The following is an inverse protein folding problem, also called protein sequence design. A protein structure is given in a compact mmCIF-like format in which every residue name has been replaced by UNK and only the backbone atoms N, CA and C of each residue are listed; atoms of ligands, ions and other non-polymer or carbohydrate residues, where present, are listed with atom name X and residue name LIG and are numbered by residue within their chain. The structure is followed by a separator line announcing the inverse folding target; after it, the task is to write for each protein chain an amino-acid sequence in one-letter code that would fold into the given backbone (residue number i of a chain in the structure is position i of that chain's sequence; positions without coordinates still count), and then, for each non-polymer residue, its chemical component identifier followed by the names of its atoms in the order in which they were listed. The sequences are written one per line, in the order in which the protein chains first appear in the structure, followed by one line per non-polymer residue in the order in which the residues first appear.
data_IF_142256533693
#
_entry.id   IF_142256533693
#
_cell.length_a   1.000
_cell.length_b   1.000
_cell.length_c   1.000
_cell.angle_alpha   90.00
_cell.angle_beta   90.00
_cell.angle_gamma   90.00
#
_symmetry.space_group_name_H-M   'P 1'
#
loop_
_entity.id
_entity.type
_entity.pdbx_description
1 polymer ?
#
# COMPACT_ATOMS: atom_id res chain seq x y z
N UNK A 1 11.75 26.12 31.34
CA UNK A 1 13.21 26.27 30.26
C UNK A 1 12.13 27.33 29.12
N UNK A 2 12.65 28.71 29.01
CA UNK A 2 12.08 29.64 28.38
C UNK A 2 12.37 29.50 26.83
N UNK A 3 11.70 28.86 26.01
CA UNK A 3 11.78 28.79 24.66
C UNK A 3 12.42 30.56 24.05
N UNK A 4 13.73 30.60 24.07
CA UNK A 4 14.18 31.68 23.69
C UNK A 4 13.72 32.08 21.99
N UNK A 5 13.20 32.86 21.63
CA UNK A 5 13.04 33.26 20.22
C UNK A 5 14.10 33.93 19.71
N UNK A 6 15.26 34.07 18.42
CA UNK A 6 15.61 34.82 18.22
C UNK A 6 15.89 35.58 16.70
N UNK A 7 15.15 36.42 16.66
CA UNK A 7 15.18 37.30 15.11
C UNK A 7 15.91 37.59 14.58
N UNK A 8 16.23 37.22 13.32
CA UNK A 8 17.33 37.23 12.82
C UNK A 8 17.07 38.68 11.55
N UNK A 9 17.58 39.76 11.16
CA UNK A 9 17.10 40.65 10.12
C UNK A 9 18.05 40.67 9.18
N UNK A 10 18.92 39.26 8.68
CA UNK A 10 19.45 39.17 7.67
C UNK A 10 19.65 37.46 7.91
N UNK A 11 20.06 37.12 6.32
CA UNK A 11 20.53 35.99 6.26
C UNK A 11 21.77 35.65 6.69
N UNK A 12 22.63 36.51 6.79
CA UNK A 12 23.94 36.53 7.09
C UNK A 12 23.57 36.54 9.49
N UNK A 13 23.08 37.41 9.64
CA UNK A 13 22.75 36.66 11.01
C UNK A 13 22.37 35.81 11.50
N UNK A 14 21.53 34.82 10.70
CA UNK A 14 21.30 33.67 10.65
C UNK A 14 22.06 32.29 10.63
N UNK A 15 22.98 32.89 9.60
CA UNK A 15 24.55 31.86 9.87
C UNK A 15 25.11 32.18 11.07
N UNK A 16 25.18 32.79 11.92
CA UNK A 16 25.65 32.98 13.12
C UNK A 16 25.33 31.81 14.02
N UNK A 17 23.53 31.17 14.06
CA UNK A 17 23.15 30.47 14.96
C UNK A 17 23.06 29.31 14.52
N UNK A 18 23.29 29.25 13.04
CA UNK A 18 23.23 27.86 11.72
C UNK A 18 24.16 27.15 11.81
N UNK A 19 24.34 26.27 10.83
CA UNK A 19 25.14 25.74 10.23
C UNK A 19 24.94 25.76 8.71
N UNK A 20 25.91 25.81 8.24
CA UNK A 20 25.64 25.95 6.14
C UNK A 20 24.92 24.62 5.79
N UNK A 21 24.74 23.77 6.85
CA UNK A 21 24.55 22.08 6.20
C UNK A 21 22.54 22.24 6.51
N UNK A 22 22.39 23.41 7.62
CA UNK A 22 20.99 23.75 8.21
C UNK A 22 20.73 24.58 7.11
N UNK A 23 21.03 25.14 6.28
CA UNK A 23 20.38 25.77 5.36
C UNK A 23 20.42 25.63 3.81
N UNK A 24 19.61 26.09 3.20
CA UNK A 24 19.37 25.76 1.96
C UNK A 24 19.96 26.71 0.72
N UNK A 25 20.65 26.70 -0.30
CA UNK A 25 21.34 27.39 -0.93
C UNK A 25 20.62 29.32 -1.44
N UNK A 26 19.35 29.29 -1.16
CA UNK A 26 19.20 30.39 -1.39
C UNK A 26 19.16 31.47 -0.34
N UNK A 27 19.57 30.57 0.80
CA UNK A 27 19.66 31.81 1.96
C UNK A 27 21.52 31.78 2.78
N UNK A 28 22.01 30.85 1.71
CA UNK A 28 23.44 30.91 1.89
C UNK A 28 23.98 30.08 2.26
N UNK A 29 23.23 28.60 2.33
CA UNK A 29 23.90 27.17 2.80
C UNK A 29 24.11 26.79 1.76
N UNK A 30 24.44 25.15 1.91
CA UNK A 30 24.61 23.80 1.26
C UNK A 30 23.97 22.81 1.10
N UNK A 31 22.51 23.22 2.15
CA UNK A 31 21.14 22.12 1.41
C UNK A 31 20.67 22.19 0.63
N UNK A 32 20.93 21.22 -0.56
CA UNK A 32 20.47 21.24 -1.91
C UNK A 32 18.79 20.66 -1.27
N UNK A 33 17.92 21.54 -1.97
CA UNK A 33 16.27 21.88 -1.77
C UNK A 33 15.60 22.56 -3.32
N UNK A 34 15.06 21.31 -3.43
CA UNK A 34 13.66 21.51 -4.60
C UNK A 34 12.98 21.32 -4.26
N UNK A 35 12.10 22.74 -4.40
CA UNK A 35 10.67 22.39 -3.58
C UNK A 35 10.19 21.81 -4.64
N UNK A 36 9.73 21.62 -6.07
CA UNK A 36 8.95 21.27 -6.88
C UNK A 36 9.28 19.85 -6.87
N UNK A 37 10.22 18.95 -6.23
CA UNK A 37 10.12 17.41 -6.27
C UNK A 37 10.05 17.34 -4.65
N UNK A 38 9.92 18.45 -3.53
CA UNK A 38 9.70 17.82 -2.10
C UNK A 38 7.77 18.09 -2.56
N UNK A 39 7.49 18.50 -3.21
CA UNK A 39 5.71 18.39 -3.44
C UNK A 39 5.51 17.34 -4.14
N UNK A 40 5.97 17.43 -5.44
CA UNK A 40 5.75 15.92 -6.26
C UNK A 40 5.91 14.50 -5.40
N UNK A 41 7.36 14.74 -4.63
CA UNK A 41 6.79 13.64 -3.51
C UNK A 41 5.97 13.39 -2.64
N UNK A 42 5.52 14.38 -1.90
CA UNK A 42 4.49 13.87 -0.91
C UNK A 42 3.14 13.89 -2.07
N UNK A 43 2.96 14.33 -2.91
CA UNK A 43 1.66 14.13 -3.84
C UNK A 43 1.61 12.95 -4.25
N UNK A 44 2.81 12.26 -4.47
CA UNK A 44 2.72 10.79 -4.97
C UNK A 44 2.72 9.71 -3.66
N UNK A 45 3.36 9.94 -2.32
CA UNK A 45 2.79 9.41 -1.40
C UNK A 45 1.37 9.76 -1.02
N UNK A 46 0.54 10.78 -0.86
CA UNK A 46 -0.50 10.94 -0.78
C UNK A 46 -1.75 10.30 -2.25
N UNK A 47 -0.91 9.74 -3.09
CA UNK A 47 -1.81 9.34 -3.89
C UNK A 47 -1.54 7.67 -3.26
N UNK A 48 -0.56 6.64 -3.28
CA UNK A 48 -0.51 5.65 -2.80
C UNK A 48 -1.23 4.98 -1.19
N UNK A 49 -0.93 6.61 -0.36
CA UNK A 49 -2.27 6.07 0.85
C UNK A 49 -3.64 6.08 0.38
N UNK A 50 -3.84 6.91 -0.98
CA UNK A 50 -5.22 7.03 -1.58
C UNK A 50 -5.58 5.72 -1.88
N UNK A 51 -4.73 4.74 -2.60
CA UNK A 51 -4.50 3.43 -3.64
C UNK A 51 -5.05 2.56 -2.20
N UNK A 52 -3.96 2.60 -1.24
CA UNK A 52 -4.24 1.48 -0.05
C UNK A 52 -5.76 1.64 0.51
N UNK A 53 -6.22 2.74 0.71
CA UNK A 53 -7.36 3.24 1.11
C UNK A 53 -8.40 2.77 0.36
N UNK A 54 -8.63 2.51 -0.86
CA UNK A 54 -9.20 2.24 -1.83
C UNK A 54 -9.03 0.24 -1.86
N UNK A 55 -8.07 0.00 -1.72
CA UNK A 55 -7.47 -1.54 -1.56
C UNK A 55 -8.73 -2.29 0.07
N UNK A 56 -8.05 -1.24 0.64
CA UNK A 56 -8.97 -1.63 2.40
C UNK A 56 -10.06 -1.59 2.45
N UNK A 57 -11.07 -0.77 1.48
CA UNK A 57 -12.37 -0.56 1.42
C UNK A 57 -13.11 -2.04 0.27
N UNK A 58 -12.25 -2.31 -0.83
CA UNK A 58 -12.86 -3.58 -1.77
C UNK A 58 -12.68 -4.51 -0.93
N UNK A 59 -11.54 -4.63 0.27
CA UNK A 59 -11.17 -5.88 1.10
C UNK A 59 -12.43 -6.05 2.01
N UNK A 60 -12.67 -5.05 2.51
CA UNK A 60 -14.04 -4.39 3.45
C UNK A 60 -15.10 -5.29 2.84
N UNK A 61 -15.42 -4.83 1.91
CA UNK A 61 -16.19 -5.11 0.60
C UNK A 61 -16.47 -6.50 0.29
N UNK A 62 -15.41 -7.27 0.02
CA UNK A 62 -15.41 -8.30 -0.44
C UNK A 62 -15.56 -9.68 0.82
N UNK A 63 -14.63 -9.07 2.02
CA UNK A 63 -14.58 -9.78 3.36
C UNK A 63 -16.46 -10.39 3.87
N UNK A 64 -16.82 -8.99 3.46
CA UNK A 64 -18.84 -9.25 4.06
C UNK A 64 -19.45 -9.70 3.03
N UNK A 65 -18.84 -9.82 1.84
CA UNK A 65 -19.81 -10.72 0.85
C UNK A 65 -18.83 -12.55 1.01
N UNK A 66 -18.07 -12.31 1.22
CA UNK A 66 -17.62 -13.67 1.77
C UNK A 66 -18.24 -14.63 3.17
N UNK A 67 -18.32 -13.64 4.14
CA UNK A 67 -18.89 -13.84 5.72
C UNK A 67 -20.24 -13.85 5.58
N UNK A 68 -21.08 -13.40 4.65
CA UNK A 68 -22.59 -13.76 4.08
C UNK A 68 -22.73 -15.21 3.20
N UNK A 69 -22.62 -14.77 2.86
CA UNK A 69 -21.92 -16.38 1.60
C UNK A 69 -22.84 -17.31 2.30
N UNK A 70 -23.98 -18.03 1.87
CA UNK A 70 -24.68 -19.21 2.35
C UNK A 70 -24.04 -20.24 1.14
N UNK A 71 -24.04 -21.39 1.77
CA UNK A 71 -23.80 -22.68 0.89
C UNK A 71 -25.32 -22.75 0.00
N UNK A 72 -24.49 -22.83 -1.47
CA UNK A 72 -26.36 -23.21 -1.85
C UNK A 72 -26.53 -24.54 -2.30
N UNK A 73 -27.68 -25.36 -2.61
CA UNK A 73 -28.25 -26.28 -2.48
C UNK A 73 -28.47 -27.33 -4.05
N UNK A 74 -27.79 -26.83 -5.00
CA UNK A 74 -27.56 -26.94 -6.80
C UNK A 74 -26.54 -26.26 -6.74
N UNK A 75 -25.70 -27.02 -7.71
CA UNK A 75 -24.35 -27.40 -8.80
C UNK A 75 -24.15 -25.41 -9.42
N UNK A 76 -25.78 -25.19 -10.58
CA UNK A 76 -25.26 -24.22 -10.84
C UNK A 76 -25.00 -22.95 -10.04
N UNK A 77 -25.85 -22.22 -9.08
CA UNK A 77 -25.73 -21.60 -8.10
C UNK A 77 -24.30 -21.50 -7.13
N UNK A 78 -23.86 -23.11 -6.77
CA UNK A 78 -22.43 -22.71 -6.45
C UNK A 78 -21.24 -22.46 -7.45
N UNK A 79 -21.33 -23.21 -8.38
CA UNK A 79 -20.25 -22.89 -9.86
C UNK A 79 -20.37 -21.30 -9.79
N UNK A 80 -21.14 -20.89 -10.05
CA UNK A 80 -21.89 -19.16 -10.44
C UNK A 80 -20.80 -17.86 -9.28
N UNK A 81 -21.42 -18.39 -7.66
CA UNK A 81 -20.79 -18.27 -6.79
C UNK A 81 -19.60 -18.26 -6.51
N UNK A 82 -19.52 -19.18 -7.28
CA UNK A 82 -17.37 -19.64 -6.80
C UNK A 82 -16.67 -18.64 -8.18
N UNK A 83 -17.12 -18.82 -9.25
CA UNK A 83 -16.64 -18.22 -9.99
C UNK A 83 -17.03 -16.45 -9.64
N UNK A 84 -17.40 -16.00 -9.77
CA UNK A 84 -18.01 -14.41 -9.36
C UNK A 84 -16.84 -13.89 -8.22
N UNK A 85 -16.91 -14.65 -7.04
CA UNK A 85 -16.31 -14.14 -5.76
C UNK A 85 -14.55 -14.70 -6.45
N UNK A 86 -14.13 -15.80 -7.33
CA UNK A 86 -13.00 -15.92 -7.93
C UNK A 86 -12.16 -14.88 -8.24
N UNK A 87 -13.25 -14.10 -9.77
CA UNK A 87 -12.75 -12.75 -10.32
C UNK A 87 -12.90 -11.43 -9.46
N UNK A 88 -13.46 -11.81 -8.52
CA UNK A 88 -13.34 -10.31 -7.42
C UNK A 88 -12.20 -10.51 -6.79
N UNK A 89 -11.70 -11.37 -6.22
CA UNK A 89 -9.96 -11.83 -5.93
C UNK A 89 -9.33 -11.46 -6.42
N UNK A 90 -9.58 -11.89 -7.93
CA UNK A 90 -8.40 -11.64 -8.88
C UNK A 90 -8.17 -10.23 -9.36
N UNK A 91 -9.23 -9.68 -9.42
CA UNK A 91 -9.21 -7.94 -9.67
C UNK A 91 -9.04 -7.23 -8.04
N UNK A 92 -8.84 -7.67 -6.96
CA UNK A 92 -8.74 -6.60 -5.86
C UNK A 92 -7.19 -7.43 -5.84
N UNK A 93 -6.11 -8.50 -6.46
CA UNK A 93 -5.09 -9.61 -6.69
C UNK A 93 -4.27 -8.17 -7.79
N UNK A 94 -4.94 -7.71 -8.61
CA UNK A 94 -4.36 -6.75 -9.60
C UNK A 94 -4.16 -5.38 -8.60
N UNK A 95 -5.03 -4.72 -8.13
CA UNK A 95 -4.65 -3.70 -7.18
C UNK A 95 -3.90 -3.46 -6.38
N UNK A 96 -3.44 -4.36 -5.63
CA UNK A 96 -2.17 -4.97 -4.72
C UNK A 96 -1.07 -5.04 -6.23
N UNK A 97 -1.23 -5.31 -6.47
CA UNK A 97 -0.04 -5.83 -7.63
C UNK A 97 0.49 -3.93 -8.41
N UNK A 98 -0.64 -3.38 -8.58
CA UNK A 98 -0.46 -1.52 -9.20
C UNK A 98 0.35 -0.91 -8.18
N UNK A 99 -0.54 -1.03 -7.09
CA UNK A 99 -0.09 -0.57 -5.52
C UNK A 99 1.42 -0.31 -5.51
N UNK A 100 1.57 -2.44 -5.35
CA UNK A 100 2.99 -2.21 -4.56
C UNK A 100 4.17 -1.40 -5.98
N UNK A 101 3.82 -2.09 -7.46
CA UNK A 101 4.79 -1.51 -8.72
C UNK A 101 4.81 -0.36 -8.13
N UNK A 102 3.88 0.93 -7.86
CA UNK A 102 3.88 2.35 -7.77
C UNK A 102 4.65 2.40 -6.89
N UNK A 103 4.73 1.75 -5.89
CA UNK A 103 5.62 2.32 -4.32
C UNK A 103 6.91 1.72 -4.74
N UNK A 104 7.35 0.89 -5.20
CA UNK A 104 8.73 0.55 -5.44
C UNK A 104 9.26 1.39 -6.40
N UNK A 105 8.35 1.96 -7.53
CA UNK A 105 9.29 2.73 -8.18
C UNK A 105 9.36 4.19 -7.49
N UNK A 106 8.50 5.02 -6.98
CA UNK A 106 8.46 5.92 -5.91
C UNK A 106 9.48 6.17 -4.83
N UNK A 107 9.18 4.49 -4.52
CA UNK A 107 10.90 3.88 -3.59
C UNK A 107 12.36 4.62 -4.65
N UNK A 108 12.63 3.92 -5.29
CA UNK A 108 13.76 4.36 -6.56
C UNK A 108 13.56 5.61 -6.71
N UNK A 109 12.47 6.40 -7.12
CA UNK A 109 12.97 7.64 -7.02
C UNK A 109 13.46 9.07 -6.39
N UNK A 110 12.83 8.33 -4.88
CA UNK A 110 13.08 9.35 -3.74
C UNK A 110 14.41 8.96 -2.96
N UNK A 111 15.00 7.92 -3.46
CA UNK A 111 16.09 7.29 -3.28
C UNK A 111 17.45 7.91 -4.01
N UNK A 112 17.02 8.48 -5.13
CA UNK A 112 17.75 8.60 -6.48
C UNK A 112 18.93 7.90 -6.39
N UNK A 113 18.92 6.48 -6.27
CA UNK A 113 20.33 5.58 -6.01
C UNK A 113 19.37 4.26 -6.23
N UNK A 114 20.43 3.49 -6.98
CA UNK A 114 19.80 2.27 -6.97
C UNK A 114 20.00 1.38 -5.89
N UNK A 115 21.04 1.45 -5.07
CA UNK A 115 21.51 1.26 -4.00
C UNK A 115 20.91 1.48 -3.09
N UNK A 116 20.35 1.00 -1.62
CA UNK A 116 19.93 1.53 -0.49
C UNK A 116 21.07 2.14 0.15
N UNK A 117 20.63 3.54 0.25
CA UNK A 117 21.30 4.08 0.72
C UNK A 117 21.77 4.25 2.73
N UNK A 118 22.59 4.37 3.41
CA UNK A 118 23.01 4.54 4.51
C UNK A 118 22.04 6.01 5.13
N UNK A 119 21.89 5.51 6.44
CA UNK A 119 20.94 7.05 6.69
C UNK A 119 21.68 8.16 6.89
N UNK A 120 22.95 8.43 7.12
CA UNK A 120 23.47 9.54 6.76
C UNK A 120 23.58 10.23 5.35
N UNK A 121 23.45 9.29 4.13
CA UNK A 121 23.35 9.70 2.48
C UNK A 121 22.26 10.66 2.29
N UNK A 122 21.38 10.75 2.78
CA UNK A 122 19.94 11.20 2.88
C UNK A 122 19.62 12.46 3.80
N UNK A 123 19.38 13.28 3.06
CA UNK A 123 18.31 14.58 4.08
C UNK A 123 17.62 13.88 5.37
N UNK A 124 17.08 14.47 6.15
CA UNK A 124 16.13 14.01 7.51
C UNK A 124 14.73 13.56 6.49
N UNK A 125 14.15 14.60 5.59
CA UNK A 125 13.10 14.97 5.02
C UNK A 125 12.76 13.51 3.58
N UNK A 126 14.14 13.11 3.06
CA UNK A 126 14.25 11.90 2.17
C UNK A 126 14.26 10.79 2.93
N UNK A 127 14.88 10.85 4.16
CA UNK A 127 14.99 9.60 5.18
C UNK A 127 13.33 9.45 5.64
N UNK A 128 12.73 9.94 5.73
CA UNK A 128 10.97 10.19 6.45
C UNK A 128 10.49 9.49 5.32
N UNK A 129 10.15 10.18 3.82
CA UNK A 129 9.79 9.80 2.71
C UNK A 129 10.25 8.42 2.75
N UNK A 130 11.47 8.04 2.24
CA UNK A 130 11.51 6.51 2.14
C UNK A 130 11.66 5.67 3.08
N UNK A 131 11.43 6.11 4.36
CA UNK A 131 10.76 4.84 5.75
C UNK A 131 9.18 5.07 5.71
N UNK A 132 8.51 5.84 5.09
CA UNK A 132 7.55 5.77 4.98
C UNK A 132 6.78 5.58 3.77
N UNK A 133 7.31 5.21 2.64
CA UNK A 133 7.16 4.29 1.52
C UNK A 133 7.49 3.25 1.90
N UNK A 134 8.22 2.28 2.72
CA UNK A 134 8.83 1.07 2.69
C UNK A 134 7.97 0.63 4.01
N UNK A 135 7.51 1.43 4.69
CA UNK A 135 6.56 1.22 6.06
C UNK A 135 5.03 0.74 5.22
N UNK A 136 4.69 1.23 3.99
CA UNK A 136 3.19 1.12 3.30
C UNK A 136 3.70 0.23 2.43
N UNK A 137 4.65 -0.16 1.42
CA UNK A 137 4.69 -1.37 1.04
C UNK A 137 4.68 -2.49 1.89
N UNK A 138 5.68 -2.52 3.06
CA UNK A 138 5.32 -3.71 4.20
C UNK A 138 3.89 -4.32 4.36
N UNK A 139 3.56 -3.32 4.61
CA UNK A 139 1.89 -3.08 5.04
C UNK A 139 0.69 -3.55 4.19
N UNK A 140 0.90 -3.48 2.81
CA UNK A 140 0.20 -3.30 1.75
C UNK A 140 0.77 -5.77 1.89
N UNK A 141 1.77 -5.70 1.84
CA UNK A 141 2.31 -6.96 1.33
C UNK A 141 1.67 -7.75 2.70
N UNK A 142 1.69 -7.48 3.45
CA UNK A 142 1.15 -7.95 4.82
C UNK A 142 -0.39 -8.65 4.97
N UNK A 143 -1.18 -7.23 4.32
CA UNK A 143 -2.51 -7.34 4.50
C UNK A 143 -2.94 -8.31 2.63
N UNK A 144 -2.59 -7.80 2.12
CA UNK A 144 -2.49 -9.45 1.38
C UNK A 144 -1.84 -10.61 1.33
N UNK A 145 -1.28 -10.89 2.12
CA UNK A 145 -1.07 -12.73 2.75
C UNK A 145 -1.84 -12.52 3.70
N UNK A 146 -2.51 -11.42 4.58
CA UNK A 146 -3.61 -12.23 5.51
C UNK A 146 -4.79 -12.17 4.43
N UNK A 147 -5.09 -11.81 3.32
CA UNK A 147 -6.02 -12.03 2.32
C UNK A 147 -5.85 -13.57 1.42
N UNK A 148 -5.08 -13.52 1.28
CA UNK A 148 -4.72 -15.06 0.64
C UNK A 148 -5.24 -15.98 1.56
N UNK A 149 -4.28 -16.18 2.50
CA UNK A 149 -5.26 -17.14 3.78
C UNK A 149 -6.60 -16.97 4.00
N UNK A 150 -6.86 -15.98 3.82
CA UNK A 150 -8.79 -16.28 3.88
C UNK A 150 -9.31 -16.53 2.69
N UNK A 151 -8.82 -16.40 1.78
CA UNK A 151 -9.57 -16.57 0.57
C UNK A 151 -9.40 -18.14 0.76
N UNK A 152 -8.18 -18.89 0.54
CA UNK A 152 -8.09 -20.60 0.31
C UNK A 152 -8.96 -20.93 1.07
N UNK A 153 -9.37 -20.79 2.54
CA UNK A 153 -9.94 -21.25 3.17
C UNK A 153 -11.29 -21.34 3.11
N UNK A 154 -11.63 -20.25 1.88
CA UNK A 154 -13.09 -19.64 1.99
C UNK A 154 -13.77 -20.39 0.49
N UNK A 155 -12.85 -20.36 -0.15
CA UNK A 155 -12.53 -21.22 -1.30
C UNK A 155 -12.41 -22.74 -1.56
N UNK A 156 -11.87 -23.25 -0.35
CA UNK A 156 -11.95 -24.68 -0.28
C UNK A 156 -13.33 -24.65 -0.28
N UNK A 157 -14.12 -24.29 1.48
CA UNK A 157 -15.52 -24.55 1.53
C UNK A 157 -16.32 -24.54 0.39
N UNK A 158 -16.07 -23.80 -0.36
CA UNK A 158 -17.57 -23.55 -1.89
C UNK A 158 -16.83 -24.73 -2.67
N UNK A 159 -15.73 -24.71 -2.95
CA UNK A 159 -15.42 -26.23 -4.15
C UNK A 159 -15.41 -27.36 -3.42
N UNK A 160 -15.62 -27.50 -1.95
CA UNK A 160 -16.09 -29.24 -1.14
C UNK A 160 -17.61 -28.55 -1.27
N UNK A 161 -18.56 -27.75 -1.01
CA UNK A 161 -19.73 -27.77 -1.68
C UNK A 161 -20.39 -28.11 -2.70
N UNK A 162 -19.40 -27.63 -3.98
CA UNK A 162 -19.75 -27.70 -5.10
C UNK A 162 -19.78 -29.58 -5.76
N UNK A 163 -18.26 -30.02 -5.15
CA UNK A 163 -18.49 -30.86 -5.14
C UNK A 163 -19.29 -32.72 -4.56
N UNK A 164 -19.90 -31.91 -3.23
CA UNK A 164 -20.70 -32.68 -3.35
C UNK A 164 -22.35 -32.38 -3.51
N UNK A 165 -22.64 -31.40 -4.18
CA UNK A 165 -23.66 -31.33 -4.94
C UNK A 165 -24.12 -31.70 -6.23
N UNK A 166 -22.62 -31.81 -6.78
CA UNK A 166 -22.59 -32.71 -8.18
C UNK A 166 -22.70 -34.23 -7.81
N UNK A 167 -21.96 -34.16 -6.92
CA UNK A 167 -22.53 -36.02 -6.32
C UNK A 167 -23.57 -36.56 -5.94
N UNK A 168 -24.60 -35.50 -5.41
CA UNK A 168 -26.15 -35.65 -5.30
C UNK A 168 -26.67 -35.81 -6.95
N UNK A 169 -26.41 -34.66 -7.44
CA UNK A 169 -27.07 -34.65 -8.64
C UNK A 169 -27.03 -36.02 -9.35
N UNK A 170 -25.67 -36.38 -9.60
CA UNK A 170 -25.38 -37.85 -10.46
C UNK A 170 -26.05 -38.64 -9.64
N UNK A 171 -25.61 -38.67 -8.33
CA UNK A 171 -26.78 -40.46 -7.88
C UNK A 171 -28.44 -39.92 -8.03
N UNK A 172 -28.61 -38.86 -8.37
CA UNK A 172 -30.66 -38.95 -8.30
C UNK A 172 -30.49 -39.44 -9.73
N UNK A 173 -29.70 -38.51 -10.78
CA UNK A 173 -29.66 -39.36 -12.44
C UNK A 173 -29.83 -40.89 -12.75
N UNK A 174 -28.98 -41.50 -11.54
CA UNK A 174 -28.74 -43.05 -12.05
C UNK A 174 -29.90 -43.74 -11.13
N UNK A 175 -30.55 -43.19 -9.96
CA UNK A 175 -31.74 -43.79 -9.40
C UNK A 175 -32.96 -43.20 -10.39
#
# INVERSE_FOLDING_TARGET
MIDTVVICQSSLELRHYLGPDSLTMDVGGTLKYNHLEWVQHRMDIERMKSSATVIAQSLSEFGRCLKETELPNDVETTARILEMQTAERDAIKEDFRISIRKGLSLLRHVRQLDVKPEHEQLSPTRLHNVTAIERMLIQLEETERSFDTFWVKHEKRLMQCLKLRRFEDSFRKVN
#
